data_IF_376404866360
#
_entry.id   IF_376404866360
#
_cell.length_a   1.000
_cell.length_b   1.000
_cell.length_c   1.000
_cell.angle_alpha   90.00
_cell.angle_beta   90.00
_cell.angle_gamma   90.00
#
_symmetry.space_group_name_H-M   'P 1'
#
loop_
_entity.id
_entity.type
_entity.pdbx_description
1 polymer ?
#
# COMPACT_ATOMS: atom_id res chain seq x y z
N UNK A 1 -3.94 -18.27 -14.79
CA UNK A 1 -2.73 -16.79 -14.51
C UNK A 1 -3.52 -15.40 -14.91
N UNK A 2 -3.86 -14.56 -13.77
CA UNK A 2 -4.43 -13.68 -14.27
C UNK A 2 -3.19 -12.59 -14.87
N UNK A 3 -3.17 -12.30 -16.20
CA UNK A 3 -2.18 -11.46 -17.00
C UNK A 3 -1.85 -10.11 -16.21
N UNK A 4 -0.73 -9.35 -16.12
CA UNK A 4 -0.57 -8.47 -15.79
C UNK A 4 -1.58 -7.43 -16.75
N UNK A 5 -2.71 -6.38 -15.54
CA UNK A 5 -3.06 -5.55 -16.26
C UNK A 5 -2.07 -4.26 -16.04
N UNK A 6 -1.24 -3.46 -16.68
CA UNK A 6 -1.61 -1.97 -16.67
C UNK A 6 -2.34 -0.96 -16.83
N UNK A 7 -3.24 -0.83 -16.98
CA UNK A 7 -4.29 -0.43 -16.29
C UNK A 7 -4.88 -0.10 -15.00
N UNK A 8 -5.37 -1.79 -14.43
CA UNK A 8 -5.54 -1.71 -13.16
C UNK A 8 -4.43 -0.97 -12.65
N UNK A 9 -3.13 -1.34 -12.94
CA UNK A 9 -2.00 -0.89 -11.75
C UNK A 9 -2.19 1.08 -12.15
N UNK A 10 -2.30 1.36 -13.17
CA UNK A 10 -2.09 2.76 -13.00
C UNK A 10 -3.49 3.46 -12.33
N UNK A 11 -4.44 2.84 -12.36
CA UNK A 11 -5.53 2.73 -11.76
C UNK A 11 -5.28 3.09 -9.82
N UNK A 12 -4.68 2.23 -9.46
CA UNK A 12 -4.96 1.66 -8.45
C UNK A 12 -3.52 3.00 -7.62
N UNK A 13 -2.63 3.01 -8.67
CA UNK A 13 -1.58 4.03 -8.22
C UNK A 13 -1.99 5.99 -8.33
N UNK A 14 -3.40 5.85 -8.94
CA UNK A 14 -3.81 7.10 -9.41
C UNK A 14 -4.74 7.26 -7.94
N UNK A 15 -5.51 6.50 -7.40
CA UNK A 15 -6.22 5.99 -6.06
C UNK A 15 -5.47 6.24 -5.16
N UNK A 16 -4.17 5.27 -5.17
CA UNK A 16 -3.07 6.08 -3.95
C UNK A 16 -2.43 7.13 -3.55
N UNK A 17 -2.44 7.81 -5.05
CA UNK A 17 -1.77 9.34 -4.71
C UNK A 17 -2.82 10.11 -4.40
N UNK A 18 -4.15 10.34 -4.67
CA UNK A 18 -5.51 10.81 -4.53
C UNK A 18 -5.45 10.89 -2.94
N UNK A 19 -5.61 9.31 -2.00
CA UNK A 19 -5.99 9.56 -0.98
C UNK A 19 -4.87 10.20 -0.09
N UNK A 20 -3.60 9.53 -1.04
CA UNK A 20 -2.22 10.27 -0.05
C UNK A 20 -2.26 11.79 0.35
N UNK A 21 -2.73 12.69 -0.99
CA UNK A 21 -2.43 13.68 -0.77
C UNK A 21 -3.82 14.35 0.23
N UNK A 22 -4.77 13.60 0.28
CA UNK A 22 -5.99 14.11 1.43
C UNK A 22 -5.57 14.07 2.95
N UNK A 23 -4.49 13.06 2.95
CA UNK A 23 -3.74 12.81 4.30
C UNK A 23 -2.66 13.52 4.95
N UNK A 24 -1.91 14.20 3.58
CA UNK A 24 -0.63 15.00 3.51
C UNK A 24 -0.49 16.42 4.23
N UNK A 25 -1.56 16.48 4.61
CA UNK A 25 -1.67 17.79 5.60
C UNK A 25 -1.36 17.52 7.19
N UNK A 26 -1.94 16.24 7.16
CA UNK A 26 -1.84 15.93 8.65
C UNK A 26 -0.40 14.94 9.22
N UNK A 27 0.19 14.92 8.30
CA UNK A 27 1.67 14.22 8.25
C UNK A 27 2.73 15.38 8.41
N UNK A 28 2.28 16.78 7.66
CA UNK A 28 3.11 17.63 7.48
C UNK A 28 3.08 18.40 8.87
N UNK A 29 1.57 18.63 9.32
CA UNK A 29 1.20 18.76 11.18
C UNK A 29 1.77 18.04 12.12
N UNK A 30 2.25 17.21 12.03
CA UNK A 30 3.05 16.08 12.82
C UNK A 30 2.03 15.32 13.41
N UNK A 31 1.03 15.23 13.20
CA UNK A 31 -0.48 14.30 13.59
C UNK A 31 0.35 13.10 13.60
N UNK A 32 0.60 12.25 12.47
CA UNK A 32 1.36 11.44 11.84
C UNK A 32 2.54 10.91 11.59
N UNK A 33 3.29 9.75 11.80
CA UNK A 33 4.93 10.42 11.28
C UNK A 33 5.50 9.75 9.91
N UNK A 34 3.81 9.14 9.18
CA UNK A 34 4.51 8.42 8.03
C UNK A 34 3.12 8.58 7.18
N UNK A 35 2.88 8.58 6.01
CA UNK A 35 1.77 8.84 5.06
C UNK A 35 0.87 7.48 4.91
N UNK A 36 1.98 6.27 5.09
CA UNK A 36 1.17 5.41 5.13
C UNK A 36 0.32 4.86 6.61
N UNK A 37 1.23 5.40 8.06
CA UNK A 37 0.06 5.75 9.27
C UNK A 37 -0.85 5.96 8.78
N UNK A 38 -1.11 7.34 8.28
CA UNK A 38 -2.31 8.37 8.08
C UNK A 38 -3.39 7.89 7.35
N UNK A 39 -2.42 7.28 5.92
CA UNK A 39 -3.75 6.10 5.39
C UNK A 39 -4.47 5.17 6.05
N UNK A 40 -3.93 4.48 6.79
CA UNK A 40 -4.58 3.34 7.36
C UNK A 40 -5.61 3.93 8.58
N UNK A 41 -5.28 4.60 9.25
CA UNK A 41 -5.88 4.94 10.50
C UNK A 41 -7.29 6.19 10.01
N UNK A 42 -6.97 6.90 9.08
CA UNK A 42 -7.53 8.39 8.36
C UNK A 42 -8.83 7.38 7.24
N UNK A 43 -8.37 6.21 6.46
CA UNK A 43 -9.03 6.27 4.83
C UNK A 43 -9.48 4.76 4.83
N UNK A 44 -8.23 3.51 5.65
CA UNK A 44 -8.49 2.63 5.95
C UNK A 44 -9.83 1.39 6.91
N UNK A 45 -9.44 2.00 8.08
CA UNK A 45 -9.32 2.07 9.22
C UNK A 45 -10.91 1.84 9.61
N UNK A 46 -11.86 1.69 8.54
CA UNK A 46 -13.55 2.26 8.85
C UNK A 46 -14.39 0.73 8.86
N UNK A 47 -15.23 0.41 8.92
CA UNK A 47 -16.18 -0.62 9.47
C UNK A 47 -15.23 -2.02 9.54
N UNK A 48 -14.67 -1.98 10.55
CA UNK A 48 -13.85 -3.18 11.71
C UNK A 48 -12.45 -3.93 11.04
N UNK A 49 -11.93 -2.52 9.93
CA UNK A 49 -10.94 -3.33 9.60
C UNK A 49 -9.70 -2.44 10.36
N UNK A 50 -9.19 -3.34 11.35
CA UNK A 50 -8.12 -2.84 12.24
C UNK A 50 -6.48 -3.37 12.05
N UNK A 51 -5.91 -4.18 11.36
CA UNK A 51 -5.64 -4.69 11.10
C UNK A 51 -4.92 -5.29 9.52
N UNK A 52 -3.27 -4.37 9.20
CA UNK A 52 -3.48 -5.09 7.68
C UNK A 52 -1.95 -5.45 7.44
N UNK A 53 -1.79 -6.17 6.67
CA UNK A 53 -0.25 -7.12 6.32
C UNK A 53 -0.49 -7.36 5.06
N UNK A 54 0.73 -7.72 4.40
CA UNK A 54 1.03 -8.63 2.98
C UNK A 54 0.40 -10.00 3.16
N UNK A 55 0.53 -10.68 2.12
CA UNK A 55 -0.30 -11.60 1.70
C UNK A 55 0.58 -13.23 2.74
N UNK A 56 2.16 -12.42 2.28
CA UNK A 56 2.66 -13.68 2.97
C UNK A 56 3.24 -13.11 4.50
N UNK A 57 2.48 -11.99 5.10
CA UNK A 57 2.54 -12.01 6.39
C UNK A 57 1.07 -12.60 7.09
N UNK A 58 0.29 -12.42 6.28
CA UNK A 58 -0.79 -13.33 7.00
C UNK A 58 -0.85 -14.79 6.71
N UNK A 59 -0.01 -15.09 5.95
CA UNK A 59 0.62 -16.72 5.63
C UNK A 59 1.35 -16.82 6.55
N UNK A 60 2.24 -16.28 7.46
CA UNK A 60 3.28 -17.08 8.49
C UNK A 60 2.60 -16.20 9.12
N UNK A 61 1.38 -16.11 9.63
CA UNK A 61 0.22 -16.19 10.85
C UNK A 61 -1.01 -16.95 11.24
N UNK A 62 -0.92 -17.67 9.87
CA UNK A 62 -1.36 -19.37 10.09
C UNK A 62 -3.07 -18.28 8.84
N UNK A 63 -3.14 -17.45 9.06
CA UNK A 63 -4.26 -16.81 7.90
C UNK A 63 -3.57 -16.93 6.44
N UNK A 64 -5.37 -16.91 5.93
CA UNK A 64 -5.63 -17.21 4.63
C UNK A 64 -6.00 -16.37 4.04
N UNK A 65 -5.49 -15.52 2.99
CA UNK A 65 -6.63 -14.27 2.23
C UNK A 65 -7.49 -14.73 1.30
N UNK A 66 -8.60 -14.40 2.06
CA UNK A 66 -10.25 -15.01 0.91
C UNK A 66 -10.04 -14.88 -0.61
N UNK A 67 -10.52 -15.62 -1.17
CA UNK A 67 -10.80 -15.82 -3.05
C UNK A 67 -11.43 -14.80 -2.91
N UNK A 68 -10.74 -13.66 -4.64
CA UNK A 68 -11.44 -12.24 -4.84
C UNK A 68 -11.28 -11.17 -3.61
N UNK A 69 -10.92 -11.13 -2.66
CA UNK A 69 -10.16 -9.67 -1.98
C UNK A 69 -9.72 -8.87 -2.61
N UNK A 70 -9.89 -7.71 -2.57
CA UNK A 70 -9.13 -6.77 -3.06
C UNK A 70 -8.03 -6.19 -1.80
N UNK A 71 -6.77 -5.84 -2.55
CA UNK A 71 -5.65 -5.41 -1.56
C UNK A 71 -6.02 -3.79 -1.55
N UNK A 72 -5.66 -3.46 -0.34
CA UNK A 72 -5.47 -1.96 0.30
C UNK A 72 -3.96 -1.44 -0.65
N UNK A 73 -3.49 -0.42 -0.87
CA UNK A 73 -2.65 0.20 -1.42
C UNK A 73 -1.64 1.04 -0.55
N UNK A 74 -0.20 0.73 -0.50
CA UNK A 74 0.23 1.72 0.56
C UNK A 74 1.80 1.84 0.17
N UNK A 75 2.78 2.88 0.00
CA UNK A 75 3.78 3.23 -0.43
C UNK A 75 4.84 2.11 0.07
N UNK A 76 5.51 1.46 -0.53
CA UNK A 76 6.44 0.96 0.09
C UNK A 76 8.19 1.11 0.19
N UNK A 77 8.73 0.20 0.69
CA UNK A 77 10.17 1.01 0.63
C UNK A 77 10.56 1.68 -0.31
N UNK A 78 11.23 2.81 -0.43
CA UNK A 78 11.98 3.20 -1.00
C UNK A 78 13.25 1.72 -1.66
N UNK A 79 13.40 2.37 -2.56
CA UNK A 79 14.31 2.06 -4.31
C UNK A 79 15.21 2.90 -4.70
N UNK A 80 16.31 3.01 -4.87
CA UNK A 80 17.14 3.81 -4.82
C UNK A 80 17.24 3.96 -6.72
N UNK A 81 17.40 5.18 -7.71
CA UNK A 81 17.43 4.66 -9.08
C UNK A 81 17.79 5.85 -8.98
N UNK A 82 19.07 5.78 -9.94
CA UNK A 82 20.02 6.99 -11.10
C UNK A 82 18.93 6.94 -11.96
N UNK A 83 18.84 7.96 -12.56
CA UNK A 83 18.15 9.25 -13.13
C UNK A 83 18.96 9.63 -14.10
N UNK A 84 18.93 9.65 -15.46
CA UNK A 84 19.99 10.49 -16.00
C UNK A 84 19.11 11.56 -16.36
N UNK A 85 19.46 12.89 -16.71
CA UNK A 85 19.08 13.88 -16.85
C UNK A 85 19.43 13.95 -18.27
N UNK A 86 18.96 15.00 -19.03
CA UNK A 86 18.87 15.31 -20.46
C UNK A 86 20.73 16.24 -20.68
N UNK A 87 21.49 16.55 -19.53
CA UNK A 87 22.31 17.36 -20.03
C UNK A 87 23.88 16.23 -19.17
N UNK A 88 23.28 14.93 -19.22
CA UNK A 88 24.20 13.93 -19.36
C UNK A 88 24.98 13.54 -17.36
N UNK A 89 24.25 14.68 -16.77
CA UNK A 89 24.60 14.21 -14.86
C UNK A 89 23.41 13.24 -14.81
N UNK A 90 23.74 12.01 -13.72
CA UNK A 90 23.40 10.96 -12.91
C UNK A 90 22.62 11.81 -11.24
N UNK A 91 21.47 11.78 -11.66
CA UNK A 91 20.63 12.29 -9.78
C UNK A 91 20.51 10.34 -9.39
N UNK A 92 20.52 10.53 -8.37
CA UNK A 92 19.86 9.68 -7.20
C UNK A 92 18.31 9.95 -6.68
N UNK A 93 17.27 9.51 -7.16
CA UNK A 93 15.90 9.51 -6.92
C UNK A 93 15.49 8.13 -6.45
N UNK A 94 15.13 8.52 -4.68
CA UNK A 94 13.90 7.40 -4.35
C UNK A 94 12.68 6.78 -4.67
N UNK A 95 12.94 5.65 -6.08
CA UNK A 95 11.36 5.50 -6.93
C UNK A 95 10.50 4.44 -5.43
N UNK A 96 9.32 5.26 -5.20
CA UNK A 96 8.31 4.40 -4.29
C UNK A 96 7.54 3.42 -4.77
N UNK A 97 8.01 2.38 -4.64
CA UNK A 97 6.93 1.18 -5.17
C UNK A 97 5.59 1.30 -4.82
N UNK A 98 4.76 0.73 -4.69
CA UNK A 98 2.71 0.15 -4.76
C UNK A 98 3.24 -1.10 -4.00
N UNK A 99 2.94 -1.27 -2.63
CA UNK A 99 2.82 -2.30 -2.07
C UNK A 99 1.33 -2.45 -1.40
N UNK A 100 1.19 -3.88 -1.86
CA UNK A 100 -0.14 -4.52 -1.03
C UNK A 100 -0.58 -5.41 -0.10
N UNK A 101 -1.44 -4.68 0.94
CA UNK A 101 -1.97 -5.23 2.24
C UNK A 101 -3.23 -5.94 2.28
N UNK A 102 -3.51 -6.46 2.75
CA UNK A 102 -5.33 -7.02 3.17
C UNK A 102 -5.64 -6.96 4.60
N UNK A 103 -6.78 -6.83 5.12
CA UNK A 103 -6.92 -6.70 6.17
C UNK A 103 -7.60 -7.69 6.63
N UNK A 104 -7.80 -8.03 8.69
CA UNK A 104 -8.23 -8.94 9.22
C UNK A 104 -9.90 -9.70 8.38
N UNK A 105 -10.16 -8.57 8.14
CA UNK A 105 -11.78 -8.57 7.45
C UNK A 105 -11.56 -9.71 6.47
N UNK A 106 -10.50 -9.71 5.68
CA UNK A 106 -10.74 -10.34 3.93
C UNK A 106 -9.76 -11.70 4.27
N UNK A 107 -9.51 -11.92 5.60
CA UNK A 107 -8.34 -13.36 5.65
C UNK A 107 -9.48 -14.65 6.74
N UNK A 108 -9.30 -15.73 6.41
CA UNK A 108 -10.01 -16.57 7.69
C UNK A 108 -8.61 -17.08 7.95
N UNK A 109 -8.55 -17.61 9.49
CA UNK A 109 -7.86 -18.29 10.26
C UNK A 109 -8.29 -19.68 10.32
N UNK A 110 -7.92 -20.39 10.94
CA UNK A 110 -8.02 -22.10 11.05
C UNK A 110 -8.94 -22.15 12.31
N UNK A 111 -8.92 -21.11 13.29
CA UNK A 111 -10.22 -21.15 14.36
C UNK A 111 -11.36 -20.31 13.81
N UNK A 112 -11.59 -19.90 12.48
CA UNK A 112 -13.01 -19.66 11.95
C UNK A 112 -14.00 -20.71 11.02
N UNK A 113 -13.58 -21.81 11.24
CA UNK A 113 -14.14 -23.29 10.57
C UNK A 113 -15.22 -23.43 11.41
#
# INVERSE_FOLDING_TARGET
MKKYDPERHRQRLSDLMAQSNKVAQLVKEGTFNTINEALIECIYKADGHNEFYSFNEWKKRGARVKKGSEAFCLWGQPIPRTVKRENGEEDEKDFFPMAYVFSNLQVVTEDTK
#
